data_IF_619683986035
#
_entry.id   IF_619683986035
#
_cell.length_a   1.000
_cell.length_b   1.000
_cell.length_c   1.000
_cell.angle_alpha   90.00
_cell.angle_beta   90.00
_cell.angle_gamma   90.00
#
_symmetry.space_group_name_H-M   'P 1'
#
loop_
_entity.id
_entity.type
_entity.pdbx_description
1 polymer ?
#
# COMPACT_ATOMS: atom_id res chain seq x y z
N UNK A 1 21.17 22.04 -33.13
CA UNK A 1 19.72 21.72 -32.52
C UNK A 1 19.70 22.50 -31.40
N UNK A 2 19.62 23.73 -31.19
CA UNK A 2 19.50 24.75 -30.46
C UNK A 2 18.05 25.65 -30.33
N UNK A 3 17.21 25.53 -31.58
CA UNK A 3 16.31 26.59 -31.74
C UNK A 3 14.86 26.26 -31.28
N UNK A 4 14.45 25.24 -30.34
CA UNK A 4 12.91 24.88 -29.88
C UNK A 4 12.78 25.01 -28.79
N UNK A 5 13.92 25.44 -28.02
CA UNK A 5 14.00 25.76 -26.56
C UNK A 5 12.87 27.61 -26.29
N UNK A 6 13.72 28.12 -26.84
CA UNK A 6 13.18 29.89 -27.02
C UNK A 6 11.65 29.60 -27.47
N UNK A 7 11.20 28.66 -28.65
CA UNK A 7 9.65 29.07 -28.85
C UNK A 7 8.91 28.37 -27.60
N UNK A 8 9.18 27.70 -27.29
CA UNK A 8 8.85 26.52 -26.37
C UNK A 8 8.16 27.66 -25.23
N UNK A 9 9.43 28.46 -24.32
CA UNK A 9 8.89 29.59 -23.42
C UNK A 9 8.09 30.45 -23.66
N UNK A 10 8.48 31.09 -25.38
CA UNK A 10 7.56 31.75 -25.25
C UNK A 10 6.50 31.73 -25.48
N UNK A 11 5.74 30.81 -25.90
CA UNK A 11 4.36 30.37 -25.96
C UNK A 11 3.83 29.96 -24.62
N UNK A 12 4.56 29.85 -23.78
CA UNK A 12 4.17 29.16 -22.13
C UNK A 12 4.11 31.07 -21.49
N UNK A 13 4.43 32.00 -21.91
CA UNK A 13 4.73 33.01 -21.55
C UNK A 13 3.44 34.05 -21.91
N UNK A 14 3.43 33.32 -22.77
CA UNK A 14 2.02 34.29 -23.66
C UNK A 14 0.59 33.79 -23.33
N UNK A 15 0.90 32.60 -23.36
CA UNK A 15 -0.48 32.05 -22.93
C UNK A 15 -1.02 32.26 -21.34
N UNK A 16 0.30 32.22 -20.22
CA UNK A 16 0.09 32.98 -18.80
C UNK A 16 -0.02 34.50 -18.99
N UNK A 17 0.31 34.91 -19.96
CA UNK A 17 -0.48 36.54 -19.60
C UNK A 17 -1.46 36.58 -20.68
N UNK A 18 -2.45 35.95 -21.30
CA UNK A 18 -3.35 35.56 -21.60
C UNK A 18 -4.82 35.77 -20.63
N UNK A 19 -4.35 34.49 -20.19
CA UNK A 19 -5.28 34.10 -19.06
C UNK A 19 -4.96 35.19 -17.96
N UNK A 20 -4.45 36.13 -17.67
CA UNK A 20 -4.03 37.06 -16.37
C UNK A 20 -5.10 38.22 -17.19
N UNK A 21 -5.21 38.51 -18.55
CA UNK A 21 -5.78 39.48 -19.21
C UNK A 21 -6.37 39.01 -19.30
N UNK A 22 -7.24 37.68 -19.87
CA UNK A 22 -9.08 37.64 -19.50
C UNK A 22 -9.64 37.44 -18.21
N UNK A 23 -8.77 36.92 -17.22
CA UNK A 23 -8.89 37.23 -15.63
C UNK A 23 -9.03 39.00 -15.11
N UNK A 24 -8.46 39.19 -15.82
CA UNK A 24 -8.48 41.34 -15.90
C UNK A 24 -9.76 41.58 -16.20
N UNK A 25 -10.25 40.78 -18.06
CA UNK A 25 -11.35 41.75 -18.02
C UNK A 25 -12.75 40.92 -17.53
N UNK A 26 -12.70 39.80 -17.29
CA UNK A 26 -13.83 39.59 -16.07
C UNK A 26 -14.19 40.08 -14.95
N UNK A 27 -12.93 40.08 -14.11
CA UNK A 27 -13.23 41.04 -13.30
C UNK A 27 -13.50 42.92 -13.52
N UNK A 28 -13.19 43.09 -14.54
CA UNK A 28 -13.28 44.39 -15.30
C UNK A 28 -15.07 44.78 -15.30
N UNK A 29 -15.45 43.26 -16.01
CA UNK A 29 -16.92 43.24 -16.14
C UNK A 29 -18.04 43.39 -15.24
N UNK A 30 -17.37 42.70 -14.07
CA UNK A 30 -17.99 41.94 -12.98
C UNK A 30 -18.35 43.73 -12.10
N UNK A 31 -17.08 44.60 -12.18
CA UNK A 31 -16.97 45.49 -11.31
C UNK A 31 -17.97 46.57 -12.46
N UNK A 32 -17.98 46.99 -13.39
CA UNK A 32 -18.81 47.27 -14.37
C UNK A 32 -20.23 47.29 -14.30
N UNK A 33 -20.67 46.01 -14.02
CA UNK A 33 -22.18 45.34 -13.68
C UNK A 33 -22.44 45.59 -12.33
N UNK A 34 -21.35 46.08 -11.42
CA UNK A 34 -21.29 46.62 -9.42
C UNK A 34 -21.93 47.97 -9.89
N UNK A 35 -21.32 48.54 -10.43
CA UNK A 35 -21.72 49.96 -10.48
C UNK A 35 -22.82 50.44 -11.29
N UNK A 36 -23.32 49.43 -11.79
CA UNK A 36 -24.60 50.41 -12.87
C UNK A 36 -25.94 49.44 -12.18
N UNK A 37 -25.47 49.23 -11.08
CA UNK A 37 -26.99 48.60 -9.54
C UNK A 37 -27.09 50.01 -9.08
N UNK A 38 -28.46 50.82 -9.12
CA UNK A 38 -28.51 51.84 -8.46
C UNK A 38 -28.75 51.66 -7.28
N UNK A 39 -28.15 52.32 -6.41
CA UNK A 39 -28.51 52.46 -5.16
C UNK A 39 -29.20 53.40 -4.59
N UNK A 40 -30.47 52.33 -3.67
CA UNK A 40 -31.77 53.62 -3.35
C UNK A 40 -31.28 54.76 -2.46
N UNK A 41 -30.77 56.04 -2.82
CA UNK A 41 -30.98 57.15 -2.25
C UNK A 41 -31.81 57.20 -1.23
N UNK A 42 -32.04 57.37 -0.33
CA UNK A 42 -32.42 57.87 1.08
C UNK A 42 -32.38 59.40 0.99
N UNK A 43 -33.19 60.27 0.24
CA UNK A 43 -33.15 61.50 -0.03
C UNK A 43 -33.38 62.17 1.53
N UNK A 44 -32.58 63.26 2.14
CA UNK A 44 -32.85 63.52 3.21
C UNK A 44 -33.23 65.27 2.53
N UNK A 45 -34.45 65.85 2.42
CA UNK A 45 -34.74 67.27 1.44
C UNK A 45 -33.89 68.30 2.89
N UNK A 46 -32.74 68.89 2.75
CA UNK A 46 -32.52 70.48 2.55
C UNK A 46 -31.18 70.65 1.54
N UNK A 47 -31.87 71.73 1.04
CA UNK A 47 -31.35 73.24 0.64
C UNK A 47 -29.76 72.81 -0.18
N UNK A 48 -29.45 73.93 -0.94
CA UNK A 48 -30.14 75.25 -1.98
C UNK A 48 -29.13 75.67 -2.68
N UNK A 49 -29.72 76.30 -4.04
CA UNK A 49 -29.24 77.05 -4.99
C UNK A 49 -27.80 77.02 -5.68
N UNK A 50 -28.08 77.14 -6.84
CA UNK A 50 -27.26 77.06 -7.79
C UNK A 50 -25.78 78.07 -7.72
N UNK A 51 -25.21 77.86 -8.43
CA UNK A 51 -24.74 78.35 -9.56
C UNK A 51 -23.93 77.90 -10.98
N UNK A 52 -24.49 78.56 -11.95
CA UNK A 52 -23.91 77.97 -13.55
C UNK A 52 -22.69 78.38 -13.29
N UNK A 53 -21.95 76.69 -14.34
CA UNK A 53 -20.86 76.96 -15.02
C UNK A 53 -21.25 76.06 -16.09
N UNK A 54 -20.13 76.49 -17.39
CA UNK A 54 -20.45 76.18 -18.93
C UNK A 54 -20.02 74.80 -18.80
N UNK A 55 -20.48 74.15 -19.86
CA UNK A 55 -20.40 72.45 -19.35
C UNK A 55 -18.68 72.04 -20.25
N UNK A 56 -18.74 70.88 -19.80
CA UNK A 56 -17.56 70.25 -19.78
C UNK A 56 -18.40 69.25 -20.68
N UNK A 57 -18.07 68.95 -22.22
CA UNK A 57 -18.34 67.99 -22.55
C UNK A 57 -17.59 66.33 -22.70
N UNK A 58 -17.93 65.21 -21.51
CA UNK A 58 -17.34 64.11 -21.52
C UNK A 58 -17.53 63.43 -23.03
N UNK A 59 -16.52 63.34 -23.74
CA UNK A 59 -16.58 62.94 -24.89
C UNK A 59 -16.71 61.29 -24.47
N UNK A 60 -17.72 60.46 -24.66
CA UNK A 60 -18.29 59.47 -24.80
C UNK A 60 -17.35 58.54 -25.58
N UNK A 61 -15.95 58.57 -25.05
CA UNK A 61 -15.03 57.45 -26.11
C UNK A 61 -15.62 56.55 -26.28
N UNK A 62 -16.97 56.04 -27.22
CA UNK A 62 -17.18 54.65 -27.33
C UNK A 62 -15.80 54.23 -28.04
N UNK A 63 -15.03 53.04 -27.44
CA UNK A 63 -13.79 52.21 -28.16
C UNK A 63 -14.07 51.42 -29.00
N UNK A 64 -14.47 51.88 -30.40
CA UNK A 64 -14.52 51.08 -31.41
C UNK A 64 -13.76 50.17 -31.67
N UNK A 65 -13.79 48.52 -31.05
CA UNK A 65 -12.96 47.60 -31.40
C UNK A 65 -13.42 47.51 -33.12
N UNK A 66 -12.13 47.28 -33.83
CA UNK A 66 -12.61 47.38 -35.12
C UNK A 66 -13.07 45.60 -35.17
N UNK A 67 -13.69 45.37 -36.10
CA UNK A 67 -14.10 44.00 -36.95
C UNK A 67 -13.15 43.04 -36.89
N UNK A 68 -11.99 43.92 -37.98
CA UNK A 68 -10.18 43.40 -37.88
C UNK A 68 -9.60 42.98 -36.67
N UNK A 69 -9.47 43.66 -35.47
CA UNK A 69 -9.27 43.05 -34.36
C UNK A 69 -9.68 41.59 -33.74
N UNK A 70 -11.16 41.81 -33.75
CA UNK A 70 -11.87 40.91 -33.35
C UNK A 70 -11.44 39.61 -34.27
N UNK A 71 -11.35 39.67 -35.48
CA UNK A 71 -11.50 38.81 -36.58
C UNK A 71 -9.47 38.03 -36.50
N UNK A 72 -8.81 39.17 -35.54
CA UNK A 72 -7.35 38.63 -35.90
C UNK A 72 -6.76 38.07 -34.25
N UNK A 73 -8.03 38.39 -33.53
CA UNK A 73 -7.68 37.62 -32.04
C UNK A 73 -8.38 35.98 -32.30
N UNK A 74 -9.60 36.01 -32.97
CA UNK A 74 -9.88 35.00 -33.15
C UNK A 74 -9.55 34.02 -33.66
N UNK A 75 -8.62 34.33 -35.01
CA UNK A 75 -7.69 33.18 -36.04
C UNK A 75 -6.50 33.39 -35.03
N UNK A 76 -5.77 33.83 -34.42
CA UNK A 76 -5.17 33.11 -33.16
C UNK A 76 -5.70 32.26 -32.33
N UNK A 77 -6.69 32.51 -31.49
CA UNK A 77 -7.85 31.20 -30.95
C UNK A 77 -7.64 30.34 -31.45
N UNK A 78 -8.07 30.22 -33.01
CA UNK A 78 -8.25 28.96 -33.86
C UNK A 78 -7.28 28.28 -33.93
N UNK A 79 -5.97 28.61 -33.88
CA UNK A 79 -4.73 27.87 -34.26
C UNK A 79 -3.92 27.76 -32.78
N UNK A 80 -4.93 27.23 -31.62
CA UNK A 80 -4.13 27.17 -30.24
C UNK A 80 -4.47 25.51 -30.42
N UNK A 81 -3.42 24.95 -30.04
CA UNK A 81 -3.78 23.11 -30.14
C UNK A 81 -5.10 22.69 -29.01
N UNK A 82 -6.03 22.25 -29.62
CA UNK A 82 -6.86 21.84 -27.92
C UNK A 82 -6.31 21.48 -27.07
N UNK A 83 -6.30 21.46 -26.08
CA UNK A 83 -6.09 20.72 -24.73
C UNK A 83 -6.97 19.41 -24.82
N UNK A 84 -6.38 18.38 -25.42
CA UNK A 84 -6.79 17.08 -25.30
C UNK A 84 -6.93 16.99 -23.64
N UNK A 85 -8.21 16.57 -23.43
CA UNK A 85 -7.65 16.17 -21.99
C UNK A 85 -7.61 14.31 -21.61
N UNK A 86 -6.88 14.38 -20.84
CA UNK A 86 -5.65 13.16 -20.79
C UNK A 86 -7.11 11.77 -20.10
N UNK A 87 -7.23 10.82 -21.04
CA UNK A 87 -8.30 9.81 -20.43
C UNK A 87 -7.59 8.83 -19.47
N UNK A 88 -8.73 8.98 -18.38
CA UNK A 88 -9.05 8.05 -17.06
C UNK A 88 -8.37 6.40 -17.58
N UNK A 89 -7.21 5.93 -16.80
CA UNK A 89 -7.05 4.98 -16.61
C UNK A 89 -7.69 3.77 -15.34
N UNK A 90 -7.29 2.37 -15.33
CA UNK A 90 -7.30 2.13 -13.73
C UNK A 90 -6.63 0.33 -14.15
N UNK A 91 -6.74 -0.08 -12.83
CA UNK A 91 -5.58 -0.68 -12.76
C UNK A 91 -6.25 -1.91 -12.39
N UNK A 92 -5.74 -3.71 -12.79
CA UNK A 92 -6.48 -4.69 -12.24
C UNK A 92 -4.97 -5.54 -11.64
N UNK A 93 -4.90 -5.91 -10.56
CA UNK A 93 -3.97 -6.82 -10.08
C UNK A 93 -4.74 -8.87 -10.14
N UNK A 94 -3.50 -9.57 -10.75
CA UNK A 94 -4.08 -10.40 -10.51
C UNK A 94 -4.31 -11.55 -9.32
N UNK A 95 -4.81 -12.03 -9.21
CA UNK A 95 -5.36 -12.81 -8.07
C UNK A 95 -4.65 -13.64 -7.33
N UNK A 96 -4.30 -13.50 -5.85
CA UNK A 96 -3.18 -13.99 -5.99
C UNK A 96 -3.82 -15.41 -4.18
N UNK A 97 -3.56 -16.70 -4.69
CA UNK A 97 -3.83 -18.02 -4.26
C UNK A 97 -3.36 -17.58 -2.67
N UNK A 98 -4.16 -18.09 -1.72
CA UNK A 98 -3.48 -18.57 -0.07
C UNK A 98 -2.00 -18.93 -0.62
N UNK A 99 -0.80 -18.17 0.54
CA UNK A 99 -0.19 -18.53 0.49
C UNK A 99 0.54 -19.00 2.19
N UNK A 100 1.11 -19.44 2.18
CA UNK A 100 2.26 -20.03 3.46
C UNK A 100 3.52 -20.05 3.68
N UNK A 101 4.02 -20.07 4.80
CA UNK A 101 5.71 -19.52 4.95
C UNK A 101 6.61 -20.58 4.22
N UNK A 102 7.63 -20.83 3.60
CA UNK A 102 8.07 -21.55 2.77
C UNK A 102 7.51 -22.01 1.92
N UNK A 103 6.34 -21.28 0.88
CA UNK A 103 6.16 -21.98 -0.35
C UNK A 103 7.09 -21.14 -0.95
N UNK A 104 6.90 -21.09 -2.21
CA UNK A 104 8.22 -21.05 -3.34
C UNK A 104 7.51 -19.37 -3.62
N UNK A 105 8.76 -18.68 -4.16
CA UNK A 105 8.47 -17.32 -5.02
C UNK A 105 7.84 -17.37 -6.10
N UNK A 106 6.65 -16.47 -6.01
CA UNK A 106 5.59 -16.20 -6.82
C UNK A 106 5.63 -14.42 -7.65
N UNK A 107 5.15 -14.48 -8.57
CA UNK A 107 5.07 -13.33 -9.70
C UNK A 107 3.89 -12.94 -9.89
N UNK A 108 3.48 -11.87 -9.26
CA UNK A 108 2.20 -11.32 -9.30
C UNK A 108 2.22 -10.19 -10.24
N UNK A 109 0.93 -10.25 -11.18
CA UNK A 109 1.12 -9.23 -12.57
C UNK A 109 -0.34 -8.53 -12.28
N UNK A 110 0.01 -7.37 -12.65
CA UNK A 110 -1.17 -6.21 -12.50
C UNK A 110 -0.60 -5.69 -14.05
N UNK A 111 -2.02 -5.17 -14.59
CA UNK A 111 -2.32 -4.50 -15.59
C UNK A 111 -3.03 -3.23 -15.73
N UNK A 112 -2.70 -2.11 -16.38
CA UNK A 112 -3.42 -1.05 -16.16
C UNK A 112 -4.42 -1.07 -18.07
N UNK A 113 -5.87 -0.72 -17.76
CA UNK A 113 -6.42 -0.55 -19.01
C UNK A 113 -5.84 -0.14 -20.25
N UNK A 114 -4.59 1.14 -20.07
CA UNK A 114 -3.86 1.99 -20.99
C UNK A 114 -2.57 1.29 -21.80
N UNK A 115 -2.39 -0.09 -21.11
CA UNK A 115 -1.44 -0.99 -21.36
C UNK A 115 -0.04 -0.11 -21.09
N UNK A 116 0.14 0.72 -20.13
CA UNK A 116 1.27 1.71 -19.72
C UNK A 116 1.33 0.22 -18.41
N UNK A 117 3.24 0.27 -18.54
CA UNK A 117 3.38 -0.25 -17.38
C UNK A 117 2.99 0.13 -16.23
N UNK A 118 2.43 -0.91 -15.23
CA UNK A 118 2.97 -0.80 -13.89
C UNK A 118 3.88 -0.83 -12.83
N UNK A 119 3.77 -0.29 -12.08
CA UNK A 119 5.12 -0.70 -10.89
C UNK A 119 4.29 -1.20 -9.83
N UNK A 120 5.14 -2.34 -9.08
CA UNK A 120 4.58 -3.18 -8.14
C UNK A 120 5.15 -2.44 -7.06
N UNK A 121 4.63 -2.65 -5.66
CA UNK A 121 5.32 -2.62 -4.43
C UNK A 121 4.88 -3.43 -3.63
N UNK A 122 5.68 -4.11 -2.19
CA UNK A 122 5.05 -4.86 -1.10
C UNK A 122 5.07 -4.34 -0.18
N UNK A 123 4.60 -4.58 0.87
CA UNK A 123 4.61 -3.99 2.21
C UNK A 123 4.33 -5.19 3.22
N UNK A 124 5.01 -5.64 4.56
CA UNK A 124 4.75 -6.54 5.19
C UNK A 124 5.99 -8.13 5.17
N UNK A 125 5.88 -8.78 5.38
CA UNK A 125 7.09 -10.13 5.94
C UNK A 125 7.81 -10.30 4.01
N UNK A 126 7.51 -9.44 3.27
CA UNK A 126 8.13 -9.83 1.92
C UNK A 126 9.00 -9.27 1.07
N UNK A 127 9.61 -9.89 0.38
CA UNK A 127 9.99 -8.47 -0.25
C UNK A 127 9.82 -8.83 -2.14
N UNK A 128 10.23 -8.15 -3.46
CA UNK A 128 10.19 -7.76 -4.33
C UNK A 128 11.48 -7.92 -5.18
N UNK A 129 11.64 -8.42 -6.40
CA UNK A 129 12.78 -7.66 -7.35
C UNK A 129 12.33 -7.85 -8.20
N UNK A 130 13.06 -7.08 -9.24
CA UNK A 130 12.95 -6.34 -10.06
C UNK A 130 12.03 -6.61 -11.54
N UNK A 131 11.73 -7.93 -11.58
CA UNK A 131 11.32 -8.99 -12.27
C UNK A 131 9.70 -8.86 -11.54
N UNK A 132 9.65 -8.51 -10.57
CA UNK A 132 8.32 -8.68 -9.81
C UNK A 132 8.46 -9.79 -9.35
N UNK A 133 9.00 -10.91 -9.12
CA UNK A 133 8.80 -11.56 -8.20
C UNK A 133 9.15 -11.39 -6.68
N UNK A 134 7.95 -11.90 -5.77
CA UNK A 134 7.71 -12.12 -4.65
C UNK A 134 8.12 -12.70 -3.82
N UNK A 135 9.69 -12.86 -2.77
CA UNK A 135 9.82 -13.98 -1.75
C UNK A 135 9.08 -13.97 -0.42
N UNK A 136 9.04 -14.69 0.06
CA UNK A 136 7.73 -14.38 1.06
C UNK A 136 9.28 -14.25 2.87
N UNK A 137 9.33 -13.48 3.79
CA UNK A 137 10.73 -13.73 4.59
C UNK A 137 9.74 -13.66 6.21
N UNK A 138 8.64 -14.00 5.47
CA UNK A 138 7.73 -14.52 7.38
C UNK A 138 6.09 -14.37 7.10
N UNK A 139 5.66 -14.91 7.87
CA UNK A 139 4.05 -15.42 8.12
C UNK A 139 3.29 -13.67 8.58
N UNK A 140 2.28 -13.73 7.86
CA UNK A 140 1.53 -12.21 8.46
C UNK A 140 1.09 -11.97 7.33
N UNK A 141 0.49 -10.54 7.47
CA UNK A 141 -0.44 -9.78 6.15
C UNK A 141 0.72 -9.27 5.46
N UNK A 142 0.76 -9.35 4.16
CA UNK A 142 1.73 -8.83 2.67
C UNK A 142 0.39 -8.17 2.12
N UNK A 143 0.84 -6.79 1.49
CA UNK A 143 -0.23 -5.78 0.77
C UNK A 143 0.67 -5.74 -0.46
N UNK A 144 0.27 -6.06 -1.04
CA UNK A 144 0.70 -5.66 -2.98
C UNK A 144 0.05 -5.00 -3.08
N UNK A 145 0.79 -3.09 -3.55
CA UNK A 145 0.35 -2.36 -4.21
C UNK A 145 0.83 -1.91 -5.95
N UNK A 146 -0.17 -1.47 -6.39
CA UNK A 146 0.31 -1.21 -7.80
C UNK A 146 -0.41 0.18 -8.17
N UNK A 147 0.53 0.87 -9.05
CA UNK A 147 0.94 2.55 -9.23
C UNK A 147 1.22 2.43 -10.77
N UNK A 148 0.77 3.52 -11.33
CA UNK A 148 0.80 4.07 -12.72
C UNK A 148 0.79 5.17 -12.96
N UNK A 149 1.60 6.04 -13.17
CA UNK A 149 1.74 7.25 -12.97
C UNK A 149 1.16 8.25 -14.23
N UNK A 150 0.22 7.89 -15.41
CA UNK A 150 0.21 8.44 -16.67
C UNK A 150 0.89 8.61 -17.47
N UNK A 151 0.82 9.09 -18.71
CA UNK A 151 1.40 9.65 -19.74
C UNK A 151 1.35 11.19 -20.23
N UNK A 152 1.08 11.26 -21.07
CA UNK A 152 0.58 12.59 -22.26
C UNK A 152 -0.45 12.40 -22.30
N UNK A 153 -1.13 10.89 -22.70
CA UNK A 153 -2.44 10.48 -23.05
C UNK A 153 -3.49 10.11 -22.07
N UNK A 154 -2.80 10.08 -20.92
CA UNK A 154 -3.54 9.09 -19.51
C UNK A 154 -3.24 9.50 -18.70
N UNK A 155 -4.30 10.07 -17.49
CA UNK A 155 -3.90 10.17 -16.15
C UNK A 155 -3.43 9.61 -15.21
N UNK A 156 -2.75 10.13 -14.12
CA UNK A 156 -2.51 8.68 -13.38
C UNK A 156 -4.10 7.83 -13.01
N UNK A 157 -3.53 6.49 -12.87
CA UNK A 157 -4.62 5.22 -12.13
C UNK A 157 -4.89 5.67 -10.67
N UNK A 158 -5.93 5.50 -10.66
CA UNK A 158 -6.72 4.98 -8.74
C UNK A 158 -5.34 4.01 -8.18
N UNK A 159 -4.35 3.79 -7.49
CA UNK A 159 -3.83 2.64 -6.58
C UNK A 159 -4.22 1.79 -6.49
N UNK A 160 -3.89 0.52 -6.44
CA UNK A 160 -5.01 -0.38 -6.50
C UNK A 160 -3.72 -1.25 -5.52
N UNK A 161 -4.50 -1.93 -4.38
CA UNK A 161 -3.89 -3.13 -3.29
C UNK A 161 -4.68 -4.41 -2.94
N UNK A 162 -3.90 -5.28 -3.21
CA UNK A 162 -4.77 -6.53 -2.79
C UNK A 162 -3.66 -6.76 -1.32
N UNK A 163 -4.29 -7.03 -0.22
CA UNK A 163 -3.57 -7.61 1.02
C UNK A 163 -3.82 -9.67 0.52
N UNK A 164 -2.70 -10.23 1.47
CA UNK A 164 -2.84 -11.60 1.52
C UNK A 164 -1.91 -11.58 2.81
N UNK A 165 -2.80 -12.81 3.51
CA UNK A 165 -2.22 -13.57 4.79
C UNK A 165 -1.46 -14.91 4.33
N UNK A 166 0.16 -14.60 4.62
CA UNK A 166 0.32 -15.66 5.05
C UNK A 166 0.46 -16.47 6.05
N UNK A 167 -0.16 -17.80 5.60
CA UNK A 167 -0.29 -18.46 7.04
C UNK A 167 0.88 -18.99 7.26
N UNK A 168 1.15 -19.37 8.51
CA UNK A 168 2.47 -20.19 9.56
C UNK A 168 2.42 -21.31 8.93
N UNK A 169 4.06 -21.94 8.66
CA UNK A 169 4.47 -22.85 7.99
C UNK A 169 4.44 -23.77 9.43
N UNK A 170 3.90 -25.29 9.55
CA UNK A 170 3.61 -26.31 10.24
C UNK A 170 4.51 -26.79 10.73
N UNK A 171 5.19 -26.89 11.86
CA UNK A 171 6.25 -27.68 12.46
C UNK A 171 5.89 -28.45 13.50
N UNK A 172 6.25 -29.53 13.36
CA UNK A 172 6.00 -30.92 14.00
C UNK A 172 7.73 -30.81 15.36
N UNK A 173 6.72 -31.04 16.13
CA UNK A 173 7.61 -30.96 17.78
C UNK A 173 7.60 -32.52 18.48
N UNK A 174 8.20 -33.25 18.16
CA UNK A 174 8.59 -34.58 18.81
C UNK A 174 9.27 -34.53 20.03
N UNK A 175 8.74 -35.35 21.18
CA UNK A 175 9.51 -35.69 22.06
C UNK A 175 10.15 -37.19 22.08
N UNK A 176 11.40 -37.32 22.04
CA UNK A 176 12.14 -38.82 21.71
C UNK A 176 11.42 -40.06 23.25
N UNK A 177 11.29 -40.78 22.73
CA UNK A 177 10.90 -42.24 23.56
C UNK A 177 12.55 -42.61 24.59
N UNK A 178 12.34 -42.61 25.78
CA UNK A 178 13.61 -42.72 26.54
C UNK A 178 13.64 -43.75 27.65
N UNK A 179 14.44 -44.70 28.08
CA UNK A 179 14.24 -45.85 29.11
C UNK A 179 15.04 -45.82 30.14
N UNK A 180 14.70 -46.04 31.33
CA UNK A 180 15.28 -45.58 32.73
C UNK A 180 14.85 -47.47 33.17
N UNK A 181 15.87 -47.39 34.34
CA UNK A 181 15.30 -48.57 35.22
C UNK A 181 14.92 -48.04 36.38
N UNK A 182 14.12 -48.95 37.16
CA UNK A 182 13.56 -48.57 38.30
C UNK A 182 14.81 -47.97 39.28
N UNK A 183 14.67 -46.56 39.90
CA UNK A 183 15.45 -46.10 41.28
C UNK A 183 16.91 -45.21 40.72
N UNK A 184 16.81 -45.42 39.07
CA UNK A 184 17.73 -44.54 38.03
C UNK A 184 17.19 -42.89 38.10
N UNK A 185 18.41 -42.21 37.89
CA UNK A 185 17.73 -40.21 37.51
C UNK A 185 16.90 -40.48 36.74
N UNK A 186 15.94 -39.53 36.21
CA UNK A 186 15.59 -39.12 35.37
C UNK A 186 15.94 -38.98 34.11
N UNK A 187 16.16 -39.73 32.98
CA UNK A 187 17.04 -39.20 31.94
C UNK A 187 16.78 -37.82 31.52
N UNK A 188 18.06 -36.80 30.92
CA UNK A 188 16.60 -36.01 30.32
C UNK A 188 16.10 -36.27 28.90
N UNK A 189 15.52 -35.61 28.71
CA UNK A 189 14.25 -35.68 27.73
C UNK A 189 14.57 -34.23 26.44
N UNK A 190 14.60 -34.93 25.43
CA UNK A 190 15.17 -34.44 24.12
C UNK A 190 13.97 -34.35 23.08
N UNK A 191 14.02 -33.36 22.48
CA UNK A 191 13.03 -33.20 21.13
C UNK A 191 13.50 -33.36 20.19
N UNK A 192 12.71 -33.83 18.57
CA UNK A 192 13.01 -33.69 17.24
C UNK A 192 12.40 -32.35 17.20
N UNK A 193 12.76 -31.99 15.69
CA UNK A 193 11.78 -30.82 15.50
C UNK A 193 11.98 -31.23 13.56
N UNK A 194 10.69 -31.39 13.01
CA UNK A 194 10.63 -31.77 11.48
C UNK A 194 9.38 -30.42 10.76
N UNK A 195 10.04 -29.96 9.93
CA UNK A 195 9.40 -29.07 8.94
C UNK A 195 9.90 -27.79 9.06
N UNK A 196 11.31 -27.59 9.31
CA UNK A 196 11.53 -26.31 9.25
C UNK A 196 11.69 -26.09 7.97
N UNK A 197 12.02 -24.79 7.40
CA UNK A 197 11.60 -24.27 5.99
C UNK A 197 12.98 -23.26 5.76
N UNK A 198 13.41 -23.09 4.44
CA UNK A 198 13.93 -21.97 4.27
C UNK A 198 15.28 -21.98 4.65
N UNK A 199 15.88 -23.32 5.24
CA UNK A 199 17.17 -23.41 6.04
C UNK A 199 17.43 -22.92 7.41
N UNK A 200 16.05 -23.17 7.82
CA UNK A 200 16.15 -22.70 9.29
C UNK A 200 16.24 -23.74 10.13
N UNK A 201 16.58 -23.67 11.61
CA UNK A 201 16.66 -24.49 12.52
C UNK A 201 16.22 -24.31 14.15
N UNK A 202 16.19 -24.54 14.81
CA UNK A 202 15.93 -24.65 16.54
C UNK A 202 16.41 -23.10 16.87
N UNK A 203 17.52 -22.64 15.89
CA UNK A 203 17.89 -21.34 16.23
C UNK A 203 17.15 -19.84 16.26
N UNK A 204 16.01 -20.20 14.85
CA UNK A 204 15.35 -19.20 14.35
C UNK A 204 13.97 -19.22 14.89
N UNK A 205 13.84 -20.48 16.61
CA UNK A 205 12.57 -20.06 16.83
C UNK A 205 12.62 -18.63 18.15
N UNK A 206 11.66 -18.61 18.46
CA UNK A 206 11.85 -17.14 19.69
C UNK A 206 11.80 -17.91 21.17
N UNK A 207 11.19 -19.37 21.09
CA UNK A 207 11.50 -20.01 22.06
C UNK A 207 11.38 -21.38 21.79
N UNK A 208 12.43 -22.26 21.72
CA UNK A 208 12.35 -23.43 21.63
C UNK A 208 11.44 -24.40 22.74
N UNK A 209 11.16 -25.63 22.48
CA UNK A 209 10.50 -26.45 23.40
C UNK A 209 10.40 -27.59 24.51
N UNK A 210 10.45 -27.46 25.72
CA UNK A 210 10.64 -27.81 26.48
C UNK A 210 10.31 -29.12 27.08
N UNK A 211 10.39 -30.32 26.99
CA UNK A 211 9.89 -31.63 27.22
C UNK A 211 9.87 -32.05 28.85
N UNK A 212 8.52 -32.51 29.48
CA UNK A 212 8.39 -32.40 30.92
C UNK A 212 7.71 -34.31 30.54
N UNK A 213 7.91 -34.52 31.93
CA UNK A 213 7.15 -36.19 32.22
C UNK A 213 6.11 -35.66 32.67
N UNK A 214 4.75 -36.07 32.15
CA UNK A 214 3.65 -36.28 32.74
C UNK A 214 2.93 -37.59 32.62
N UNK A 215 2.43 -38.02 34.08
CA UNK A 215 1.61 -39.04 34.15
C UNK A 215 0.38 -39.28 33.76
N UNK A 216 -0.17 -40.28 32.69
CA UNK A 216 -1.47 -40.26 32.29
C UNK A 216 -1.70 -42.00 32.72
N UNK A 217 -3.26 -41.90 32.84
CA UNK A 217 -3.99 -43.00 33.09
C UNK A 217 -4.19 -43.65 34.69
N UNK A 218 -4.93 -44.08 35.06
CA UNK A 218 -5.21 -44.43 36.76
C UNK A 218 -5.17 -45.74 37.37
N UNK A 219 -4.81 -46.15 38.48
CA UNK A 219 -4.42 -47.48 38.84
C UNK A 219 -2.96 -48.14 38.28
N UNK A 220 -2.95 -49.18 37.96
CA UNK A 220 -2.28 -50.29 37.32
C UNK A 220 -2.06 -49.61 36.10
N UNK A 221 -2.66 -48.81 35.45
CA UNK A 221 -2.00 -48.54 33.74
C UNK A 221 -1.35 -47.29 33.64
N UNK A 222 -1.21 -46.66 34.78
CA UNK A 222 -0.35 -45.32 34.77
C UNK A 222 0.61 -45.62 33.35
N UNK A 223 0.96 -44.96 32.20
CA UNK A 223 1.73 -44.70 31.45
C UNK A 223 2.25 -43.17 31.89
N UNK A 224 3.45 -43.01 31.89
CA UNK A 224 4.43 -42.01 32.16
C UNK A 224 4.90 -41.10 30.17
N UNK A 225 4.60 -40.28 29.67
CA UNK A 225 4.73 -39.78 28.64
C UNK A 225 5.52 -38.23 28.26
N UNK A 226 6.12 -38.09 27.69
CA UNK A 226 7.00 -37.29 27.74
C UNK A 226 6.86 -36.34 26.54
N UNK A 227 6.19 -35.31 27.30
CA UNK A 227 5.16 -33.89 26.41
C UNK A 227 6.18 -32.40 26.42
N UNK A 228 6.08 -32.81 25.28
CA UNK A 228 6.67 -31.14 24.59
C UNK A 228 5.93 -30.50 24.59
N UNK A 229 6.43 -29.18 24.94
CA UNK A 229 5.54 -27.91 25.28
C UNK A 229 6.49 -26.42 25.00
N UNK A 230 5.69 -25.37 25.01
CA UNK A 230 6.41 -24.38 25.04
C UNK A 230 6.96 -23.52 23.80
N UNK A 231 7.00 -24.04 22.67
CA UNK A 231 7.85 -23.63 21.38
C UNK A 231 7.06 -21.96 21.09
N UNK A 232 7.65 -21.15 20.89
CA UNK A 232 7.20 -19.76 20.31
C UNK A 232 8.12 -19.75 18.69
N UNK A 233 6.95 -19.11 17.90
CA UNK A 233 7.63 -18.36 16.52
C UNK A 233 6.32 -17.42 15.84
N UNK A 234 6.77 -16.37 15.31
CA UNK A 234 6.16 -15.67 14.20
C UNK A 234 5.72 -16.46 12.72
N UNK A 235 7.12 -17.58 12.53
CA UNK A 235 6.72 -18.10 11.45
C UNK A 235 5.55 -19.89 10.98
N UNK A 236 6.02 -20.31 12.37
CA UNK A 236 5.52 -21.56 12.93
C UNK A 236 4.54 -21.28 13.23
N UNK A 237 3.41 -23.03 12.83
CA UNK A 237 2.28 -23.27 14.05
C UNK A 237 3.22 -24.77 14.19
N UNK A 238 3.06 -25.17 15.70
CA UNK A 238 3.54 -26.09 16.57
C UNK A 238 2.49 -27.46 16.41
N UNK A 239 2.72 -28.67 16.07
CA UNK A 239 2.30 -29.87 16.72
C UNK A 239 3.17 -30.25 17.41
N UNK A 240 2.51 -30.87 18.41
CA UNK A 240 3.48 -31.31 19.98
C UNK A 240 2.85 -32.89 19.48
N UNK A 241 3.95 -34.08 19.79
CA UNK A 241 4.12 -35.30 19.75
C UNK A 241 4.80 -35.92 20.98
N UNK A 242 3.88 -36.51 21.53
CA UNK A 242 4.76 -36.97 23.27
C UNK A 242 5.49 -38.47 22.78
N UNK A 243 6.44 -38.05 23.35
CA UNK A 243 7.11 -39.56 23.45
C UNK A 243 6.49 -40.24 24.51
N UNK A 244 7.37 -41.44 25.25
CA UNK A 244 7.02 -42.69 26.14
C UNK A 244 8.04 -42.58 27.03
N UNK A 245 8.02 -42.71 28.53
CA UNK A 245 9.38 -43.26 29.15
C UNK A 245 8.96 -44.63 29.49
N UNK A 246 9.54 -45.64 29.37
CA UNK A 246 9.83 -46.73 29.46
C UNK A 246 10.97 -47.09 31.09
N UNK A 247 9.78 -47.35 32.04
CA UNK A 247 10.56 -47.68 33.09
C UNK A 247 10.89 -49.11 33.18
N UNK A 248 11.88 -50.11 33.76
CA UNK A 248 12.31 -51.32 33.47
C UNK A 248 12.42 -51.70 34.90
N UNK A 249 11.71 -52.59 34.94
CA UNK A 249 12.04 -53.19 36.57
C UNK A 249 12.99 -53.91 37.27
N UNK A 250 13.96 -53.45 38.09
CA UNK A 250 15.10 -54.94 38.36
C UNK A 250 14.80 -56.14 38.10
N UNK A 251 15.88 -56.91 38.06
CA UNK A 251 15.91 -57.80 37.45
C UNK A 251 15.80 -58.79 38.46
N UNK A 252 14.64 -59.09 39.98
CA UNK A 252 15.55 -59.95 40.93
C UNK A 252 16.03 -60.83 40.54
N UNK A 253 16.92 -61.11 41.12
CA UNK A 253 18.33 -61.81 40.95
C UNK A 253 17.83 -63.16 42.20
N UNK A 254 17.33 -64.07 41.42
CA UNK A 254 16.82 -65.37 42.41
C UNK A 254 17.98 -65.96 42.80
N UNK A 255 19.04 -65.35 43.87
CA UNK A 255 19.82 -66.34 44.13
C UNK A 255 18.79 -67.59 44.70
N UNK A 256 19.04 -69.04 44.28
CA UNK A 256 18.75 -69.92 45.05
C UNK A 256 19.24 -69.91 46.42
N UNK A 257 18.50 -70.59 47.62
CA UNK A 257 18.99 -70.94 48.62
C UNK A 257 19.36 -72.37 48.41
N UNK A 258 21.12 -73.16 48.43
CA UNK A 258 20.91 -74.40 48.85
C UNK A 258 20.45 -74.54 49.98
#
# INVERSE_FOLDING_TARGET
MKLNHYHFTFFVNLRVFLLRFAQALETELIFQNWLAKPRPLRYSSRQLRAKNQPGILMGTGTMRFSVACLAVLFSLLAGLPALEAKEAQTIKISRISAKKYGDESFVVRAKSSSKLPVSIFVNGPASIDKKGKITLKGAGKVRVFAIQMGDDQFTPAKPEMVAVDIAKAPLVVQAEDKKMKEGEKTPEFTVIYKGFVNGESVKNLIKPAVATLVETGEGKRKKQKIVPSGSQSKNYSFRYISGNLKIMSKKKSFFGRN
#
